data_IF_059075266485
#
_entry.id   IF_059075266485
#
_cell.length_a   1.000
_cell.length_b   1.000
_cell.length_c   1.000
_cell.angle_alpha   90.00
_cell.angle_beta   90.00
_cell.angle_gamma   90.00
#
_symmetry.space_group_name_H-M   'P 1'
#
loop_
_entity.id
_entity.type
_entity.pdbx_description
1 polymer ?
#
# COMPACT_ATOMS: atom_id res chain seq x y z
N UNK A 1 84.24 10.18 47.91
CA UNK A 1 83.83 10.38 46.60
C UNK A 1 82.54 9.82 46.42
N UNK A 2 81.26 10.30 46.18
CA UNK A 2 79.92 10.26 46.59
C UNK A 2 79.36 10.55 45.27
N UNK A 3 78.79 9.65 43.81
CA UNK A 3 78.36 9.69 42.59
C UNK A 3 76.93 9.76 42.71
N UNK A 4 75.97 10.69 42.46
CA UNK A 4 74.61 10.57 42.54
C UNK A 4 74.54 10.77 41.02
N UNK A 5 73.63 9.37 40.86
CA UNK A 5 72.98 8.94 39.77
C UNK A 5 71.54 9.67 39.58
N UNK A 6 71.44 10.88 38.47
CA UNK A 6 69.98 11.18 38.44
C UNK A 6 69.03 10.57 37.36
N UNK A 7 68.33 9.61 38.17
CA UNK A 7 67.44 8.88 37.29
C UNK A 7 66.14 10.04 36.22
N UNK A 8 66.24 9.87 34.85
CA UNK A 8 65.38 10.82 34.21
C UNK A 8 64.16 9.82 33.67
N UNK A 9 62.83 10.43 34.34
CA UNK A 9 61.58 9.52 33.83
C UNK A 9 61.54 10.17 32.46
N UNK A 10 61.14 9.19 31.16
CA UNK A 10 60.57 9.45 30.21
C UNK A 10 59.13 9.57 30.10
N UNK A 11 57.98 10.46 30.54
CA UNK A 11 56.63 10.18 30.83
C UNK A 11 56.39 10.33 28.88
N UNK A 12 56.00 8.99 28.70
CA UNK A 12 55.06 8.86 27.31
C UNK A 12 53.56 8.77 27.50
N UNK A 13 53.23 10.40 26.76
CA UNK A 13 51.83 10.82 26.69
C UNK A 13 51.79 9.62 25.08
N UNK A 14 50.72 8.59 25.39
CA UNK A 14 50.59 8.02 24.60
C UNK A 14 48.50 8.68 24.05
N UNK A 15 48.74 9.20 23.26
CA UNK A 15 47.47 10.05 22.51
C UNK A 15 46.89 8.62 21.85
N UNK A 16 45.39 8.28 22.63
CA UNK A 16 44.69 7.35 22.36
C UNK A 16 44.01 8.13 21.43
N UNK A 17 43.98 7.96 19.84
CA UNK A 17 43.11 8.03 18.37
C UNK A 17 42.19 7.66 19.27
N UNK A 18 40.79 8.04 19.85
CA UNK A 18 39.55 7.35 19.53
C UNK A 18 38.90 7.43 18.13
N UNK A 19 39.19 6.29 17.01
CA UNK A 19 37.91 6.68 16.26
C UNK A 19 37.35 6.46 16.00
N UNK A 20 36.30 7.61 15.35
CA UNK A 20 35.18 7.42 15.42
C UNK A 20 34.30 6.20 14.87
N UNK A 21 33.62 5.47 16.01
CA UNK A 21 32.79 4.31 15.79
C UNK A 21 32.10 4.81 14.71
N UNK A 22 32.07 4.29 13.44
CA UNK A 22 31.03 4.51 12.17
C UNK A 22 30.01 3.65 12.67
N UNK A 23 28.86 4.12 13.15
CA UNK A 23 27.54 3.42 13.53
C UNK A 23 26.96 2.80 12.13
N UNK A 24 26.89 1.62 11.86
CA UNK A 24 25.89 1.08 10.88
C UNK A 24 24.71 1.84 10.80
N UNK A 25 24.91 2.10 8.93
CA UNK A 25 23.53 3.13 9.06
C UNK A 25 22.60 1.59 8.41
N UNK A 26 21.44 1.99 9.13
CA UNK A 26 20.44 0.81 9.15
C UNK A 26 19.18 1.43 8.57
N UNK A 27 18.24 0.60 8.00
CA UNK A 27 17.31 1.12 7.85
C UNK A 27 15.99 -0.19 8.48
N UNK A 28 14.54 0.35 8.58
CA UNK A 28 13.81 -0.42 8.74
C UNK A 28 12.29 -0.28 7.97
N UNK A 29 12.49 -1.08 6.98
CA UNK A 29 11.32 -0.72 5.70
C UNK A 29 10.11 -1.67 6.21
N UNK A 30 8.89 -1.37 6.31
CA UNK A 30 7.37 -1.80 6.08
C UNK A 30 7.07 -1.75 5.04
N UNK A 31 6.95 -2.68 4.15
CA UNK A 31 6.22 -2.22 2.48
C UNK A 31 4.97 -2.93 2.16
N UNK A 32 4.03 -2.15 1.69
CA UNK A 32 2.89 -2.82 1.64
C UNK A 32 2.65 -2.92 -0.01
N UNK A 33 3.51 -3.01 -1.06
CA UNK A 33 3.33 -3.26 -2.27
C UNK A 33 3.32 -5.33 -2.70
N UNK A 34 3.46 -5.21 -4.11
CA UNK A 34 3.98 -6.25 -4.57
C UNK A 34 5.65 -6.90 -3.68
N UNK A 35 6.12 -7.97 -4.11
CA UNK A 35 7.42 -8.22 -3.11
C UNK A 35 8.62 -8.04 -4.05
N UNK A 36 8.31 -8.27 -5.04
CA UNK A 36 9.10 -7.63 -6.55
C UNK A 36 9.61 -5.92 -6.35
N UNK A 37 8.38 -5.00 -6.04
CA UNK A 37 8.62 -3.95 -5.87
C UNK A 37 9.10 -3.29 -4.14
N UNK A 38 9.00 -3.82 -3.35
CA UNK A 38 9.37 -3.97 -2.29
C UNK A 38 11.17 -4.30 -2.55
N UNK A 39 10.97 -5.44 -2.93
CA UNK A 39 12.78 -5.59 -3.40
C UNK A 39 13.25 -4.80 -4.21
N UNK A 40 12.87 -4.16 -5.22
CA UNK A 40 13.58 -3.21 -5.57
C UNK A 40 13.81 -2.45 -5.27
N UNK A 41 12.32 -1.68 -4.52
CA UNK A 41 13.03 -0.61 -3.72
C UNK A 41 14.01 -0.54 -2.60
N UNK A 42 14.16 -1.78 -1.88
CA UNK A 42 15.25 -1.84 -1.25
C UNK A 42 16.55 -2.24 -1.33
N UNK A 43 16.75 -3.21 -2.79
CA UNK A 43 17.68 -2.83 -3.21
C UNK A 43 18.66 -1.69 -3.83
N UNK A 44 17.61 -0.97 -4.96
CA UNK A 44 18.17 0.37 -5.23
C UNK A 44 18.35 1.24 -4.14
N UNK A 45 17.79 1.53 -2.91
CA UNK A 45 18.30 2.57 -1.86
C UNK A 45 19.46 1.65 -1.55
N UNK A 46 19.80 0.51 -1.36
CA UNK A 46 21.29 0.01 -0.45
C UNK A 46 21.99 0.29 -1.54
N UNK A 47 21.88 -0.08 -2.70
CA UNK A 47 23.01 0.41 -3.87
C UNK A 47 23.45 1.67 -3.91
N UNK A 48 22.27 1.94 -4.29
CA UNK A 48 23.30 4.28 -3.71
C UNK A 48 23.77 4.61 -3.03
N UNK A 49 22.83 3.99 -1.51
CA UNK A 49 23.16 4.92 -0.18
C UNK A 49 24.29 3.98 0.23
N UNK A 50 24.23 2.65 0.43
CA UNK A 50 25.14 2.48 1.23
C UNK A 50 24.51 1.83 2.89
N UNK A 51 23.41 2.14 3.13
CA UNK A 51 22.44 1.99 3.82
C UNK A 51 21.97 0.52 4.13
N UNK A 52 22.15 -0.38 5.30
CA UNK A 52 21.45 -1.94 5.30
C UNK A 52 20.01 -1.38 5.36
N UNK A 53 19.13 -2.00 4.87
CA UNK A 53 17.68 -2.45 4.59
C UNK A 53 17.02 -3.60 5.08
N UNK A 54 16.63 -3.68 6.18
CA UNK A 54 15.76 -4.93 6.76
C UNK A 54 14.44 -4.34 6.47
N UNK A 55 13.26 -4.96 5.34
CA UNK A 55 11.86 -5.25 5.15
C UNK A 55 11.53 -6.31 5.80
N UNK A 56 10.39 -5.77 5.65
CA UNK A 56 9.04 -6.67 6.06
C UNK A 56 7.93 -6.25 5.33
N UNK A 57 7.30 -7.18 4.47
CA UNK A 57 6.01 -7.26 3.53
C UNK A 57 4.77 -8.18 4.42
N UNK A 58 4.05 -6.56 4.42
CA UNK A 58 2.27 -7.28 4.68
C UNK A 58 1.66 -6.40 4.21
N UNK A 59 0.38 -6.87 4.33
CA UNK A 59 -1.16 -6.12 4.22
C UNK A 59 -1.52 -4.96 4.61
N UNK A 60 -2.21 -3.68 3.93
CA UNK A 60 -2.07 -2.43 4.57
C UNK A 60 -2.76 -2.53 5.92
N UNK A 61 -4.14 -2.86 6.09
CA UNK A 61 -4.13 -3.43 7.49
C UNK A 61 -3.63 -4.12 8.50
N UNK A 62 -2.38 -4.78 8.25
CA UNK A 62 -2.07 -5.56 9.14
C UNK A 62 -0.77 -4.43 9.26
N UNK A 63 -0.29 -3.93 8.54
CA UNK A 63 0.66 -2.74 8.71
C UNK A 63 0.22 -1.71 9.72
N UNK A 64 -0.87 -1.14 9.78
CA UNK A 64 -1.41 -0.70 10.86
C UNK A 64 -1.70 -1.28 11.56
N UNK A 65 -1.95 -2.31 12.13
CA UNK A 65 -1.97 -3.38 13.35
C UNK A 65 -0.82 -3.07 13.84
N UNK A 66 0.59 -3.65 13.35
CA UNK A 66 1.56 -3.55 13.69
C UNK A 66 2.53 -2.67 13.81
N UNK A 67 2.10 -1.02 13.15
CA UNK A 67 2.61 0.15 13.89
C UNK A 67 2.30 0.84 15.14
N UNK A 68 0.70 0.49 15.25
CA UNK A 68 0.12 0.82 16.42
C UNK A 68 0.69 -0.07 17.53
N UNK A 69 0.33 -1.89 17.65
CA UNK A 69 1.35 -2.25 18.32
C UNK A 69 2.30 -2.06 18.57
N UNK A 70 3.48 -1.28 18.23
CA UNK A 70 4.73 -1.04 18.12
C UNK A 70 4.43 0.44 18.87
N UNK A 71 3.97 1.06 18.84
CA UNK A 71 3.92 2.75 19.07
C UNK A 71 4.66 3.12 19.87
N UNK A 72 5.14 2.46 21.38
CA UNK A 72 5.20 2.52 22.58
C UNK A 72 6.87 2.66 22.40
N UNK A 73 7.55 1.25 21.66
CA UNK A 73 8.55 0.97 21.22
C UNK A 73 8.87 0.25 19.26
N UNK A 74 8.89 1.21 18.47
CA UNK A 74 9.45 1.18 17.04
C UNK A 74 10.52 0.67 16.55
N UNK A 75 9.93 -0.45 15.85
CA UNK A 75 10.79 -1.15 15.05
C UNK A 75 11.02 -1.34 13.66
N UNK A 76 10.00 -0.30 13.56
CA UNK A 76 10.10 -0.11 12.14
C UNK A 76 10.34 1.76 11.78
N UNK A 77 10.97 2.21 10.62
CA UNK A 77 11.53 3.11 10.23
C UNK A 77 10.43 3.96 9.42
N UNK A 78 9.93 3.55 8.46
CA UNK A 78 9.15 4.01 7.25
C UNK A 78 8.42 2.87 6.62
N UNK A 79 7.28 3.62 6.63
CA UNK A 79 5.97 2.17 6.17
C UNK A 79 5.62 2.78 4.51
N UNK A 80 6.24 1.88 3.86
CA UNK A 80 6.16 2.88 2.33
C UNK A 80 4.89 1.72 1.29
N UNK A 81 4.08 2.48 0.68
CA UNK A 81 2.93 1.80 -0.43
C UNK A 81 2.11 1.54 0.71
N UNK A 82 1.22 0.96 -0.01
CA UNK A 82 -0.29 0.22 0.23
C UNK A 82 -1.08 1.66 0.27
N UNK A 83 -2.65 1.03 0.32
CA UNK A 83 -3.59 2.18 0.66
C UNK A 83 -3.82 3.37 1.89
N UNK A 84 -4.22 4.93 1.49
CA UNK A 84 -3.67 5.73 1.93
C UNK A 84 -4.39 6.51 3.28
N UNK A 85 -5.48 5.21 3.39
CA UNK A 85 -6.55 5.31 4.63
C UNK A 85 -5.83 4.78 5.92
N UNK A 86 -5.05 3.46 5.72
CA UNK A 86 -4.65 3.30 7.02
C UNK A 86 -3.40 4.08 7.51
N UNK A 87 -2.33 4.77 6.51
CA UNK A 87 -2.06 5.97 7.17
C UNK A 87 -2.52 6.92 7.36
N UNK A 88 -3.36 7.57 6.53
CA UNK A 88 -3.97 8.72 7.47
C UNK A 88 -4.96 8.81 9.02
N UNK A 89 -5.07 7.02 9.19
CA UNK A 89 -5.41 6.81 10.03
C UNK A 89 -3.77 6.43 11.61
N UNK A 90 -3.34 6.18 11.01
CA UNK A 90 -1.97 6.30 11.54
C UNK A 90 -1.54 7.67 12.42
N UNK A 91 -1.37 8.72 11.01
CA UNK A 91 -1.65 10.22 11.28
C UNK A 91 -2.06 10.77 12.41
N UNK A 92 -3.73 10.47 12.04
CA UNK A 92 -4.60 10.84 12.97
C UNK A 92 -4.41 10.13 14.74
N UNK A 93 -4.08 9.38 14.48
CA UNK A 93 -3.53 8.93 16.12
C UNK A 93 -1.99 9.17 16.83
N UNK A 94 -1.21 10.15 15.72
CA UNK A 94 -0.14 10.71 16.09
C UNK A 94 1.00 9.63 16.21
N UNK A 95 0.92 8.20 15.50
CA UNK A 95 1.79 7.09 15.13
C UNK A 95 2.83 7.47 14.02
N UNK A 96 2.27 8.69 13.41
CA UNK A 96 3.63 8.98 12.33
C UNK A 96 3.97 10.17 12.46
N UNK A 97 5.72 10.16 12.11
CA UNK A 97 6.32 11.41 12.05
C UNK A 97 5.72 12.53 11.06
N UNK A 98 6.26 14.18 11.81
CA UNK A 98 5.53 15.25 10.93
C UNK A 98 7.30 15.54 9.92
N UNK A 99 6.64 15.39 8.58
CA UNK A 99 7.82 15.72 7.68
C UNK A 99 7.34 16.39 6.65
N UNK A 100 7.95 17.38 6.52
CA UNK A 100 7.17 18.00 5.19
C UNK A 100 8.73 18.19 4.21
N UNK A 101 8.26 17.17 3.43
CA UNK A 101 9.16 17.07 2.55
C UNK A 101 9.51 17.92 1.43
N UNK A 102 10.56 18.41 0.96
CA UNK A 102 11.18 19.10 0.02
C UNK A 102 10.87 18.92 -1.58
N UNK A 103 10.07 17.77 -1.96
CA UNK A 103 10.21 17.27 -2.96
C UNK A 103 8.36 17.53 -3.14
N UNK A 104 7.62 17.93 -2.27
CA UNK A 104 5.83 17.83 -1.96
C UNK A 104 5.49 19.04 -3.69
N UNK A 105 6.29 19.97 -3.65
CA UNK A 105 6.09 20.95 -4.83
C UNK A 105 6.48 20.22 -5.90
N UNK A 106 7.25 19.02 -6.25
CA UNK A 106 7.08 18.49 -7.73
C UNK A 106 6.14 17.01 -7.68
N UNK A 107 5.08 16.54 -6.60
CA UNK A 107 4.14 15.84 -7.02
C UNK A 107 2.62 16.03 -7.34
N UNK A 108 1.88 15.01 -8.01
CA UNK A 108 0.27 15.66 -8.09
C UNK A 108 0.01 15.98 -7.39
N UNK A 109 -1.40 17.05 -7.27
CA UNK A 109 -2.08 17.73 -6.91
C UNK A 109 -3.07 16.85 -5.98
N UNK A 110 -3.00 15.16 -6.36
CA UNK A 110 -3.82 14.42 -5.36
C UNK A 110 -2.46 13.75 -3.96
N UNK A 111 -1.63 14.02 -4.80
CA UNK A 111 -0.26 13.40 -3.46
C UNK A 111 0.09 14.55 -2.24
N UNK A 112 -0.22 15.98 -2.87
CA UNK A 112 0.02 17.06 -1.69
C UNK A 112 -1.60 16.98 -1.15
N UNK A 113 -2.19 17.01 -1.63
CA UNK A 113 -3.59 16.83 -0.81
C UNK A 113 -3.70 15.66 0.42
N UNK A 114 -3.41 14.82 -0.02
CA UNK A 114 -2.82 13.67 1.48
C UNK A 114 -1.74 14.13 2.21
N UNK A 115 -0.78 14.93 1.83
CA UNK A 115 0.03 15.39 2.82
C UNK A 115 -0.01 16.64 3.99
N UNK A 116 -1.01 17.56 3.37
CA UNK A 116 -2.02 18.57 4.05
C UNK A 116 -2.80 18.32 4.96
N UNK A 117 -3.77 17.01 4.08
CA UNK A 117 -4.96 16.62 5.17
C UNK A 117 -4.12 16.32 6.42
N UNK A 118 -2.96 15.22 6.15
CA UNK A 118 -2.38 14.74 7.24
C UNK A 118 -1.65 15.64 8.13
N UNK A 119 -1.46 16.55 7.74
CA UNK A 119 -0.47 17.91 8.80
C UNK A 119 0.88 17.63 8.21
N UNK A 120 1.51 17.05 6.91
CA UNK A 120 2.52 16.20 6.45
C UNK A 120 3.25 15.24 7.12
N UNK A 121 2.06 14.06 7.90
CA UNK A 121 2.19 13.32 8.44
C UNK A 121 2.53 11.76 7.95
N UNK A 122 1.95 11.87 6.32
CA UNK A 122 1.81 10.36 5.17
C UNK A 122 2.03 11.81 3.91
N UNK A 123 2.56 10.67 2.93
CA UNK A 123 2.22 11.47 1.39
C UNK A 123 1.93 10.42 0.43
N UNK A 124 0.86 11.08 -0.50
CA UNK A 124 0.57 10.33 -1.83
C UNK A 124 1.82 9.67 -2.24
N UNK A 125 2.13 8.33 -2.90
CA UNK A 125 3.27 8.42 -3.96
C UNK A 125 3.21 7.54 -5.26
N UNK A 126 1.67 6.97 -4.99
CA UNK A 126 0.86 6.45 -6.45
C UNK A 126 -0.37 6.78 -6.27
N UNK A 127 -1.28 6.25 -7.57
CA UNK A 127 -2.74 6.67 -8.01
C UNK A 127 -2.85 4.85 -8.19
N UNK A 128 -4.08 4.56 -8.38
CA UNK A 128 -5.10 3.47 -8.68
C UNK A 128 -5.98 3.19 -8.48
N UNK A 129 -6.61 2.94 -9.57
CA UNK A 129 -8.18 2.90 -9.70
C UNK A 129 -8.92 1.52 -8.92
N UNK A 130 -9.33 1.18 -8.43
CA UNK A 130 -10.29 -0.03 -7.99
C UNK A 130 -11.47 -1.03 -9.25
N UNK A 131 -11.16 -2.33 -9.10
CA UNK A 131 -12.51 -2.49 -10.79
C UNK A 131 -12.24 -4.47 -10.32
N UNK A 132 -12.94 -4.84 -10.88
CA UNK A 132 -12.71 -6.50 -10.71
C UNK A 132 -12.06 -7.05 -12.20
N UNK A 133 -11.96 -8.33 -12.25
CA UNK A 133 -11.47 -9.01 -13.76
C UNK A 133 -12.38 -10.37 -13.64
N UNK A 134 -12.39 -10.90 -15.13
CA UNK A 134 -12.73 -12.49 -15.01
C UNK A 134 -12.07 -13.00 -15.96
N UNK A 135 -12.16 -14.37 -16.07
CA UNK A 135 -11.63 -15.32 -16.60
C UNK A 135 -12.10 -15.62 -17.85
N UNK A 136 -12.03 -15.17 -18.86
CA UNK A 136 -13.01 -15.28 -20.16
C UNK A 136 -13.39 -16.84 -20.62
N UNK A 137 -12.80 -17.62 -20.72
CA UNK A 137 -12.60 -19.38 -20.66
C UNK A 137 -13.20 -19.50 -19.95
N UNK A 138 -12.97 -19.08 -18.28
CA UNK A 138 -13.90 -19.85 -17.44
C UNK A 138 -15.33 -19.51 -17.63
N UNK A 139 -15.56 -18.23 -17.99
CA UNK A 139 -16.96 -17.30 -18.54
C UNK A 139 -17.66 -18.10 -19.13
N UNK A 140 -17.20 -18.48 -20.72
CA UNK A 140 -17.65 -19.03 -21.29
C UNK A 140 -17.93 -21.05 -21.23
N UNK A 141 -16.73 -21.37 -20.58
CA UNK A 141 -17.98 -23.04 -20.29
C UNK A 141 -18.63 -22.87 -19.65
N UNK A 142 -18.85 -21.97 -18.62
CA UNK A 142 -19.95 -22.13 -17.50
C UNK A 142 -21.29 -21.67 -18.14
N UNK A 143 -20.66 -20.54 -19.22
CA UNK A 143 -22.44 -20.01 -20.29
C UNK A 143 -22.87 -18.97 -19.42
N UNK A 144 -21.72 -18.28 -18.56
CA UNK A 144 -22.75 -17.26 -17.96
C UNK A 144 -22.40 -15.82 -18.83
N UNK A 145 -22.86 -14.82 -18.66
CA UNK A 145 -22.69 -13.61 -18.96
C UNK A 145 -22.10 -13.10 -17.93
N UNK A 146 -21.21 -12.03 -19.19
CA UNK A 146 -19.91 -11.64 -18.53
C UNK A 146 -20.93 -10.00 -17.64
N UNK A 147 -20.45 -10.00 -16.30
CA UNK A 147 -20.41 -8.75 -15.50
C UNK A 147 -19.39 -7.72 -15.95
N UNK A 148 -20.98 -6.36 -15.84
CA UNK A 148 -20.72 -5.12 -15.87
C UNK A 148 -20.36 -3.98 -14.31
N UNK A 149 -21.11 -4.49 -13.66
CA UNK A 149 -21.32 -3.36 -12.46
C UNK A 149 -20.79 -4.10 -11.19
N UNK A 150 -20.89 -3.32 -10.35
CA UNK A 150 -20.79 -3.70 -8.97
C UNK A 150 -22.20 -4.37 -8.88
N UNK A 151 -23.55 -4.14 -9.00
CA UNK A 151 -24.53 -4.85 -8.31
C UNK A 151 -24.89 -6.06 -9.16
N UNK A 152 -23.86 -6.63 -9.88
CA UNK A 152 -24.00 -7.65 -10.98
C UNK A 152 -23.23 -8.92 -10.21
N UNK A 153 -22.23 -8.59 -8.89
CA UNK A 153 -21.24 -9.33 -8.36
C UNK A 153 -22.43 -10.08 -7.29
N UNK A 154 -23.70 -9.95 -7.08
CA UNK A 154 -24.75 -10.38 -6.20
C UNK A 154 -25.58 -11.18 -6.84
N UNK A 155 -25.56 -11.30 -8.19
CA UNK A 155 -26.41 -12.16 -9.12
C UNK A 155 -26.25 -13.65 -8.74
N UNK A 156 -26.86 -15.00 -7.96
CA UNK A 156 -26.53 -15.70 -7.59
C UNK A 156 -26.14 -16.72 -8.83
N UNK A 157 -26.13 -16.15 -9.80
CA UNK A 157 -25.50 -17.19 -11.04
C UNK A 157 -24.05 -17.27 -10.63
N UNK A 158 -23.28 -16.38 -10.05
CA UNK A 158 -21.80 -15.82 -10.06
C UNK A 158 -21.42 -16.94 -8.40
N UNK A 159 -22.67 -17.76 -7.84
CA UNK A 159 -22.08 -18.68 -6.80
C UNK A 159 -20.73 -19.17 -6.71
N UNK A 160 -20.32 -18.55 -5.32
CA UNK A 160 -18.93 -19.49 -5.24
C UNK A 160 -17.62 -19.53 -6.37
N UNK A 161 -18.24 -18.21 -7.16
CA UNK A 161 -17.04 -17.55 -8.86
C UNK A 161 -16.35 -16.26 -8.31
N UNK A 162 -16.84 -15.68 -6.94
CA UNK A 162 -15.98 -14.12 -6.58
C UNK A 162 -14.81 -14.94 -5.57
N UNK A 163 -13.53 -13.79 -5.66
CA UNK A 163 -12.91 -13.87 -4.97
C UNK A 163 -12.39 -12.97 -4.72
N UNK A 164 -12.72 -11.93 -3.47
CA UNK A 164 -12.02 -10.75 -2.85
C UNK A 164 -11.13 -10.16 -1.62
N UNK A 165 -10.30 -9.73 -1.64
CA UNK A 165 -9.36 -9.26 -0.54
C UNK A 165 -10.57 -9.45 1.04
N UNK A 166 -9.97 -9.38 2.42
CA UNK A 166 -11.31 -9.19 3.74
C UNK A 166 -10.19 -8.44 3.86
N UNK A 167 -11.73 -7.14 4.06
CA UNK A 167 -11.46 -5.84 4.47
C UNK A 167 -10.61 -5.41 5.99
N UNK A 168 -10.13 -6.19 6.49
CA UNK A 168 -9.84 -6.40 7.86
C UNK A 168 -8.26 -6.21 7.74
N UNK A 169 -7.76 -6.89 6.94
CA UNK A 169 -6.12 -7.41 6.16
C UNK A 169 -6.04 -6.55 5.70
N UNK A 170 -6.85 -6.43 4.49
CA UNK A 170 -6.30 -5.25 3.18
C UNK A 170 -6.72 -4.31 2.74
N UNK A 171 -6.12 -3.17 2.54
CA UNK A 171 -6.79 -1.97 2.03
C UNK A 171 -7.41 -2.18 1.14
N UNK A 172 -7.36 -2.59 -0.26
CA UNK A 172 -8.16 -2.84 -1.43
C UNK A 172 -9.44 -3.07 -1.04
N UNK A 173 -9.54 -4.44 -0.49
CA UNK A 173 -10.72 -4.38 -0.02
C UNK A 173 -11.82 -3.33 0.77
N UNK A 174 -10.97 -2.67 1.72
CA UNK A 174 -11.41 -1.42 2.47
C UNK A 174 -11.79 -0.32 1.69
N UNK A 175 -10.97 -0.09 0.08
CA UNK A 175 -11.35 0.69 -0.58
C UNK A 175 -12.64 0.14 -1.51
N UNK A 176 -13.06 -1.05 -1.77
CA UNK A 176 -14.49 -1.51 -2.39
C UNK A 176 -15.17 -1.16 -0.99
N UNK A 177 -15.04 -1.42 0.46
CA UNK A 177 -16.24 -1.31 0.95
C UNK A 177 -16.47 0.36 1.03
N UNK A 178 -15.64 1.15 1.46
CA UNK A 178 -15.77 2.74 1.32
C UNK A 178 -16.58 3.14 0.01
N UNK A 179 -15.96 2.74 -0.87
CA UNK A 179 -16.62 2.85 -2.47
C UNK A 179 -17.92 2.18 -2.43
N UNK A 180 -18.21 1.40 -2.10
CA UNK A 180 -19.71 0.42 -2.19
C UNK A 180 -20.60 1.70 -1.59
N UNK A 181 -20.39 2.00 -0.11
CA UNK A 181 -20.78 3.28 1.19
C UNK A 181 -20.84 4.13 -0.08
N UNK A 182 -19.94 4.88 -0.44
CA UNK A 182 -20.50 6.35 -1.10
C UNK A 182 -21.44 5.85 -2.12
N UNK A 183 -20.93 4.69 -3.08
CA UNK A 183 -22.20 4.96 -4.63
C UNK A 183 -23.72 4.90 -4.00
N UNK A 184 -23.41 4.21 -2.72
CA UNK A 184 -25.19 3.41 -2.54
C UNK A 184 -25.56 3.42 -1.28
N UNK A 185 -24.85 4.48 -0.59
CA UNK A 185 -25.17 4.51 1.01
C UNK A 185 -24.89 3.57 1.38
N UNK A 186 -25.00 3.60 3.39
CA UNK A 186 -24.08 2.41 4.04
C UNK A 186 -25.02 1.27 4.11
N UNK A 187 -26.42 1.13 4.27
CA UNK A 187 -27.17 0.37 4.65
C UNK A 187 -27.16 -0.07 3.35
N UNK A 188 -27.64 0.06 1.60
CA UNK A 188 -28.00 -0.53 0.31
C UNK A 188 -26.35 -1.37 0.66
N UNK A 189 -25.46 -0.62 0.47
CA UNK A 189 -24.10 -1.06 0.62
C UNK A 189 -23.98 -2.33 1.51
N UNK A 190 -24.37 -2.40 2.85
CA UNK A 190 -23.54 -3.86 3.45
C UNK A 190 -24.90 -4.74 3.29
N UNK A 191 -26.29 -4.58 3.09
CA UNK A 191 -27.16 -5.16 1.91
C UNK A 191 -27.14 -6.03 0.88
N UNK A 192 -25.92 -5.12 -0.37
CA UNK A 192 -25.47 -5.67 -1.38
C UNK A 192 -24.47 -6.21 -0.92
N UNK A 193 -23.54 -6.16 -0.36
CA UNK A 193 -22.55 -7.14 0.28
C UNK A 193 -22.93 -8.30 1.37
N UNK A 194 -23.88 -8.40 1.69
CA UNK A 194 -24.11 -9.39 2.69
C UNK A 194 -24.78 -10.38 0.91
N UNK A 195 -25.45 -10.13 0.11
CA UNK A 195 -25.95 -10.54 -0.90
C UNK A 195 -24.70 -11.17 -1.63
N UNK A 196 -23.79 -10.30 -2.44
CA UNK A 196 -22.72 -10.80 -2.61
C UNK A 196 -22.05 -11.14 -1.89
N UNK A 197 -21.76 -11.55 -0.61
CA UNK A 197 -21.07 -12.69 0.51
C UNK A 197 -21.09 -14.84 0.01
N UNK A 198 -22.78 -14.41 -0.80
CA UNK A 198 -22.89 -15.83 -1.25
C UNK A 198 -22.37 -16.20 -2.30
N UNK A 199 -22.10 -15.26 -3.43
CA UNK A 199 -20.65 -15.53 -4.18
C UNK A 199 -19.83 -15.89 -3.81
N UNK A 200 -19.03 -15.12 -2.74
CA UNK A 200 -17.98 -15.31 -2.44
C UNK A 200 -17.31 -16.54 -2.53
N UNK A 201 -16.14 -16.96 -2.82
CA UNK A 201 -15.02 -18.79 -2.38
C UNK A 201 -14.44 -18.38 -1.29
N UNK A 202 -13.55 -17.00 -1.39
CA UNK A 202 -12.89 -16.88 -0.94
C UNK A 202 -12.00 -15.56 -0.56
N UNK A 203 -12.06 -15.32 0.92
CA UNK A 203 -11.62 -13.75 1.25
C UNK A 203 -9.82 -14.10 1.59
N UNK A 204 -8.93 -13.27 0.90
CA UNK A 204 -8.03 -12.98 0.63
C UNK A 204 -7.14 -12.24 1.41
N UNK A 205 -5.94 -12.66 2.34
CA UNK A 205 -5.26 -11.38 3.32
C UNK A 205 -4.34 -10.07 2.56
N UNK A 206 -4.33 -10.73 0.78
CA UNK A 206 -3.25 -9.70 -0.38
C UNK A 206 -4.60 -9.28 -1.24
N UNK A 207 -4.44 -8.41 -1.18
CA UNK A 207 -5.08 -7.50 -2.38
C UNK A 207 -5.12 -7.76 -4.05
N UNK A 208 -3.72 -8.49 -3.79
CA UNK A 208 -3.56 -8.66 -5.45
C UNK A 208 -3.58 -10.38 -5.65
N UNK A 209 -4.07 -11.31 -4.47
CA UNK A 209 -4.74 -12.58 -4.82
C UNK A 209 -5.51 -12.88 -5.93
N UNK A 210 -6.54 -12.18 -5.83
CA UNK A 210 -8.09 -12.16 -6.65
C UNK A 210 -7.48 -12.57 -7.97
N UNK A 211 -6.46 -11.62 -8.38
CA UNK A 211 -6.40 -10.91 -9.75
C UNK A 211 -5.21 -11.92 -10.49
N UNK A 212 -4.46 -12.82 -8.94
CA UNK A 212 -3.54 -13.68 -9.57
C UNK A 212 -4.44 -15.28 -9.88
N UNK A 213 -5.34 -15.33 -8.84
CA UNK A 213 -6.63 -16.68 -9.49
C UNK A 213 -7.21 -16.52 -10.51
N UNK A 214 -7.50 -15.31 -10.57
CA UNK A 214 -8.33 -15.11 -11.84
C UNK A 214 -7.46 -16.00 -13.17
N UNK A 215 -6.65 -15.27 -13.10
CA UNK A 215 -5.26 -15.32 -14.55
C UNK A 215 -5.18 -16.67 -14.42
N UNK A 216 -5.10 -17.89 -12.94
CA UNK A 216 -4.63 -19.13 -13.39
C UNK A 216 -6.05 -19.99 -13.28
N UNK A 217 -6.97 -19.38 -13.63
CA UNK A 217 -8.20 -20.27 -13.88
C UNK A 217 -8.79 -20.46 -12.70
N UNK A 218 -8.87 -20.12 -11.41
CA UNK A 218 -8.75 -20.78 -9.97
C UNK A 218 -10.03 -20.06 -9.53
N UNK A 219 -10.49 -18.79 -9.63
CA UNK A 219 -11.63 -18.25 -9.84
C UNK A 219 -12.51 -17.77 -10.95
N UNK A 220 -13.46 -17.83 -10.96
CA UNK A 220 -14.15 -16.58 -12.40
C UNK A 220 -13.65 -15.38 -11.96
N UNK A 221 -13.77 -14.66 -10.84
CA UNK A 221 -13.95 -13.27 -11.00
C UNK A 221 -13.09 -12.94 -9.70
N UNK A 222 -12.32 -11.66 -10.29
CA UNK A 222 -11.06 -11.42 -8.85
C UNK A 222 -11.41 -9.65 -8.25
N UNK A 223 -11.65 -9.67 -7.58
CA UNK A 223 -11.85 -7.92 -7.11
C UNK A 223 -10.25 -7.35 -6.72
N UNK A 224 -9.75 -6.33 -7.06
CA UNK A 224 -8.28 -5.72 -7.19
C UNK A 224 -8.14 -4.52 -7.49
N UNK A 225 -7.11 -4.06 -7.70
CA UNK A 225 -7.04 -2.50 -8.20
C UNK A 225 -6.55 -2.74 -9.81
N UNK A 226 -6.97 -1.94 -10.52
CA UNK A 226 -6.63 -2.34 -12.00
C UNK A 226 -5.56 -2.52 -12.24
N UNK A 227 -4.50 -1.81 -11.88
CA UNK A 227 -2.93 -1.76 -12.18
C UNK A 227 -2.27 -3.32 -11.79
N UNK A 228 -3.25 -4.52 -10.47
CA UNK A 228 -2.86 -5.61 -10.44
C UNK A 228 -3.80 -6.52 -11.09
N UNK A 229 -4.92 -6.11 -11.45
CA UNK A 229 -5.61 -6.89 -12.57
C UNK A 229 -5.21 -7.42 -13.59
N UNK A 230 -4.30 -5.59 -14.38
CA UNK A 230 -3.55 -5.72 -15.88
C UNK A 230 -2.43 -6.99 -15.91
N UNK A 231 -1.83 -7.39 -14.73
CA UNK A 231 -0.54 -8.05 -14.75
C UNK A 231 -1.10 -9.72 -15.26
N UNK A 232 -1.76 -10.06 -15.02
CA UNK A 232 -2.50 -11.60 -15.66
C UNK A 232 -2.77 -11.45 -17.42
N UNK A 233 -3.48 -10.45 -17.40
CA UNK A 233 -3.99 -10.15 -18.75
C UNK A 233 -2.26 -9.78 -19.73
N UNK A 234 -1.41 -8.83 -19.52
CA UNK A 234 -0.27 -8.64 -20.24
C UNK A 234 0.45 -10.30 -20.39
N UNK A 235 0.84 -10.90 -19.16
CA UNK A 235 0.95 -12.19 -19.12
C UNK A 235 0.50 -12.95 -20.12
N UNK A 236 -0.34 -13.21 -20.88
CA UNK A 236 -1.12 -13.66 -22.13
C UNK A 236 -2.58 -14.42 -21.53
N UNK A 237 -2.67 -14.44 -20.22
CA UNK A 237 -4.01 -15.24 -19.50
C UNK A 237 -5.30 -14.66 -20.27
N UNK A 238 -6.16 -15.52 -20.33
CA UNK A 238 -7.70 -15.15 -20.70
C UNK A 238 -8.17 -14.34 -19.47
N UNK A 239 -7.78 -12.94 -19.39
CA UNK A 239 -8.44 -11.85 -18.96
C UNK A 239 -9.08 -10.78 -19.01
N UNK A 240 -10.04 -10.42 -18.93
CA UNK A 240 -11.17 -9.02 -19.21
C UNK A 240 -11.16 -8.16 -17.78
N UNK A 241 -10.51 -7.16 -17.92
CA UNK A 241 -10.68 -6.26 -17.01
C UNK A 241 -12.08 -5.46 -17.12
N UNK A 242 -12.82 -5.27 -15.75
CA UNK A 242 -14.07 -4.39 -15.45
C UNK A 242 -13.80 -3.16 -14.68
N UNK A 243 -14.42 -2.08 -15.24
CA UNK A 243 -14.47 -0.67 -14.39
C UNK A 243 -16.51 -0.79 -14.69
N UNK A 244 -16.54 -0.82 -13.08
CA UNK A 244 -17.86 -1.06 -13.05
C UNK A 244 -18.67 -0.02 -13.38
N UNK A 245 -19.86 -0.42 -14.23
CA UNK A 245 -20.97 0.93 -14.77
C UNK A 245 -21.49 2.10 -13.51
N UNK A 246 -21.49 1.93 -12.53
CA UNK A 246 -21.94 2.73 -11.24
C UNK A 246 -20.79 3.69 -11.47
N UNK A 247 -19.08 3.33 -11.35
CA UNK A 247 -18.38 4.36 -11.31
C UNK A 247 -17.65 3.35 -10.06
N UNK A 248 -16.51 3.62 -9.74
CA UNK A 248 -15.81 2.71 -8.35
C UNK A 248 -14.85 4.29 -7.74
N UNK A 249 -14.14 3.49 -6.88
CA UNK A 249 -13.10 4.28 -5.49
C UNK A 249 -11.84 3.92 -6.74
N UNK A 250 -10.48 4.77 -5.95
CA UNK A 250 -9.53 4.60 -5.99
C UNK A 250 -8.51 4.75 -4.70
N UNK A 251 -7.94 4.05 -4.69
CA UNK A 251 -6.55 4.35 -4.02
C UNK A 251 -5.66 5.14 -4.41
N UNK A 252 -4.98 6.14 -3.38
CA UNK A 252 -3.90 7.19 -3.46
C UNK A 252 -2.45 5.91 -2.37
N UNK A 253 -1.85 5.48 -3.14
CA UNK A 253 -0.72 4.63 -2.33
C UNK A 253 0.08 5.80 -1.66
N UNK A 254 0.29 5.49 0.12
CA UNK A 254 1.09 6.56 0.92
C UNK A 254 2.59 5.86 1.12
N UNK A 255 3.11 7.15 2.14
CA UNK A 255 4.05 6.79 2.73
C UNK A 255 4.34 7.25 3.73
N UNK A 256 5.03 6.84 4.71
CA UNK A 256 5.22 7.43 6.32
C UNK A 256 6.22 7.36 6.94
N UNK A 257 6.80 8.44 7.32
CA UNK A 257 7.71 7.81 8.58
C UNK A 257 7.17 7.46 10.14
N UNK A 258 7.83 7.07 10.91
CA UNK A 258 6.86 6.17 11.72
C UNK A 258 7.38 7.10 12.82
N UNK A 259 6.70 7.51 13.96
CA UNK A 259 6.79 8.13 15.30
C UNK A 259 8.02 7.39 15.68
N UNK A 260 8.84 8.20 16.09
CA UNK A 260 9.77 7.44 17.41
C UNK A 260 10.76 6.54 16.36
N UNK A 261 10.65 6.79 14.94
CA UNK A 261 11.73 5.79 14.00
C UNK A 261 13.27 6.13 14.56
N UNK A 262 13.96 4.89 14.74
CA UNK A 262 15.27 4.55 15.24
C UNK A 262 16.50 5.50 14.06
N UNK A 263 16.23 5.10 13.47
CA UNK A 263 17.09 5.41 11.69
C UNK A 263 16.23 7.06 11.28
N UNK A 264 16.16 7.92 11.98
CA UNK A 264 15.54 8.84 11.60
C UNK A 264 16.01 9.64 10.24
N UNK A 265 17.86 9.58 10.27
CA UNK A 265 18.24 10.15 9.15
C UNK A 265 17.93 9.52 8.08
N UNK A 266 18.28 8.37 8.20
CA UNK A 266 17.99 7.10 7.07
C UNK A 266 16.41 7.00 6.62
N UNK A 267 15.50 7.45 7.27
CA UNK A 267 14.34 7.43 6.90
C UNK A 267 13.87 8.29 6.09
N UNK A 268 14.28 9.68 6.36
CA UNK A 268 14.51 10.62 5.73
C UNK A 268 14.80 10.53 4.23
N UNK A 269 16.05 10.03 3.94
CA UNK A 269 16.78 9.71 3.27
C UNK A 269 16.20 8.73 2.05
N UNK A 270 15.59 7.75 2.74
CA UNK A 270 14.90 6.92 1.96
C UNK A 270 13.49 7.43 1.42
N UNK A 271 12.38 8.01 1.97
CA UNK A 271 11.41 9.05 2.03
C UNK A 271 11.81 9.96 1.11
N UNK A 272 13.09 10.84 0.49
CA UNK A 272 13.51 11.26 -0.39
C UNK A 272 13.59 10.64 -1.12
N UNK A 273 14.18 9.53 -1.63
CA UNK A 273 14.61 8.53 -2.50
C UNK A 273 13.39 7.96 -2.99
N UNK A 274 12.50 7.94 -2.49
CA UNK A 274 11.44 7.15 -3.16
C UNK A 274 10.11 8.24 -3.61
N UNK A 275 10.60 9.09 -3.67
CA UNK A 275 9.71 10.52 -4.13
C UNK A 275 10.50 10.77 -5.78
N UNK A 276 11.46 10.41 -6.22
CA UNK A 276 12.26 11.10 -7.07
C UNK A 276 11.51 9.98 -8.08
N UNK A 277 11.71 10.95 -9.40
CA UNK A 277 11.14 10.53 -10.84
C UNK A 277 11.62 9.32 -11.36
N UNK A 278 12.69 9.32 -11.27
CA UNK A 278 13.99 8.20 -11.32
C UNK A 278 13.49 7.00 -11.19
N UNK A 279 12.86 6.85 -9.78
CA UNK A 279 12.85 5.95 -8.75
C UNK A 279 11.39 5.66 -8.93
N UNK A 280 10.80 6.19 -8.96
CA UNK A 280 9.28 6.29 -9.57
C UNK A 280 8.81 5.41 -10.77
N UNK A 281 9.73 5.52 -11.74
CA UNK A 281 9.85 5.45 -12.95
C UNK A 281 9.90 3.80 -13.14
N UNK A 282 10.82 3.19 -12.11
CA UNK A 282 11.43 2.07 -12.21
C UNK A 282 9.51 1.11 -12.36
N UNK A 283 8.83 1.51 -11.45
CA UNK A 283 7.84 0.24 -11.42
C UNK A 283 7.45 -0.09 -11.72
N UNK A 284 7.57 -0.51 -13.90
CA UNK A 284 6.94 -1.05 -14.36
C UNK A 284 7.99 -2.41 -14.88
N UNK A 285 9.13 -2.13 -14.31
CA UNK A 285 10.04 -3.54 -14.44
C UNK A 285 10.23 -4.64 -13.36
N UNK A 286 9.03 -4.25 -13.11
CA UNK A 286 8.50 -5.12 -12.06
C UNK A 286 7.48 -5.09 -11.94
N UNK A 287 6.56 -5.51 -13.28
CA UNK A 287 5.20 -4.98 -13.30
C UNK A 287 3.84 -3.98 -11.97
N UNK A 288 4.61 -3.55 -11.35
CA UNK A 288 3.78 -2.52 -10.95
C UNK A 288 3.21 -1.00 -11.34
N UNK A 289 1.99 -1.13 -12.03
CA UNK A 289 1.69 -0.11 -13.10
C UNK A 289 1.03 1.00 -12.54
N UNK A 290 1.14 1.23 -11.57
CA UNK A 290 0.25 2.35 -10.48
C UNK A 290 0.87 4.18 -11.08
N UNK A 291 -0.15 4.57 -11.32
CA UNK A 291 0.09 6.26 -11.66
C UNK A 291 1.17 6.77 -10.59
N UNK A 292 2.38 7.48 -10.90
CA UNK A 292 3.41 7.99 -10.40
C UNK A 292 3.03 9.32 -9.55
N UNK A 293 3.60 9.51 -8.58
CA UNK A 293 3.00 10.60 -7.80
C UNK A 293 4.01 11.99 -8.11
N UNK A 294 4.76 11.81 -8.63
CA UNK A 294 6.14 12.63 -9.25
C UNK A 294 5.78 12.78 -10.22
N UNK A 295 5.35 14.41 -10.75
CA UNK A 295 5.19 14.93 -12.35
C UNK A 295 5.74 14.44 -13.40
N UNK A 296 6.84 14.59 -13.09
CA UNK A 296 8.05 14.22 -13.91
C UNK A 296 8.72 12.93 -14.35
N UNK A 297 7.87 11.68 -13.07
CA UNK A 297 7.99 10.38 -13.43
C UNK A 297 7.25 9.82 -14.57
N UNK A 298 7.66 9.00 -15.43
CA UNK A 298 7.38 8.53 -16.58
C UNK A 298 6.06 7.51 -15.92
N UNK A 299 5.23 7.37 -16.81
CA UNK A 299 3.71 6.81 -16.66
C UNK A 299 3.88 5.66 -17.85
N UNK A 300 3.60 4.19 -17.30
CA UNK A 300 3.53 3.17 -18.05
C UNK A 300 2.60 3.33 -19.62
N UNK A 301 2.91 2.47 -20.40
CA UNK A 301 1.54 2.51 -20.91
C UNK A 301 0.88 1.74 -20.94
N UNK A 302 1.04 0.77 -19.99
CA UNK A 302 -0.10 -0.26 -19.54
C UNK A 302 -0.85 -0.06 -18.26
N UNK A 303 -0.67 1.37 -17.50
CA UNK A 303 -1.44 2.20 -16.21
C UNK A 303 -2.46 2.50 -16.60
N UNK A 304 -3.80 2.12 -16.57
CA UNK A 304 -4.90 2.64 -16.83
C UNK A 304 -4.81 3.97 -15.70
N UNK A 305 -5.34 4.60 -16.87
CA UNK A 305 -5.44 6.35 -16.44
C UNK A 305 -6.67 6.66 -15.67
N UNK A 306 -6.75 7.62 -14.75
CA UNK A 306 -7.69 7.93 -14.34
C UNK A 306 -8.81 8.45 -14.76
N UNK A 307 -8.55 8.92 -16.19
CA UNK A 307 -9.47 9.23 -17.28
C UNK A 307 -10.21 8.73 -17.90
N UNK A 308 -9.98 7.62 -17.81
CA UNK A 308 -9.94 5.70 -18.56
C UNK A 308 -11.37 5.47 -17.87
N UNK A 309 -11.62 5.11 -16.71
CA UNK A 309 -12.09 5.11 -15.38
C UNK A 309 -13.52 5.77 -14.99
N UNK A 310 -14.25 5.89 -14.74
CA UNK A 310 -15.56 6.65 -14.03
C UNK A 310 -15.27 6.43 -12.40
N UNK A 311 -14.46 7.50 -12.12
CA UNK A 311 -14.09 7.71 -10.50
C UNK A 311 -14.98 8.22 -9.95
N UNK A 312 -15.33 7.77 -8.61
CA UNK A 312 -15.83 8.91 -7.85
C UNK A 312 -15.14 9.48 -7.39
N UNK A 313 -15.89 10.76 -6.54
CA UNK A 313 -15.39 12.00 -5.88
C UNK A 313 -15.20 11.39 -4.37
N UNK A 314 -14.23 10.46 -4.47
CA UNK A 314 -13.54 9.44 -3.06
C UNK A 314 -13.11 10.36 -2.18
N UNK A 315 -13.85 10.13 -0.65
CA UNK A 315 -14.17 11.68 0.23
C UNK A 315 -12.70 10.86 0.87
N UNK A 316 -11.34 10.62 0.94
CA UNK A 316 -10.36 10.38 1.28
C UNK A 316 -10.25 10.74 2.96
N UNK A 317 -10.47 11.87 3.20
CA UNK A 317 -10.52 12.55 4.87
C UNK A 317 -11.44 11.86 5.46
N UNK A 318 -12.43 11.50 4.90
CA UNK A 318 -13.84 10.86 6.06
C UNK A 318 -13.39 9.30 5.70
N UNK A 319 -13.05 8.78 5.17
CA UNK A 319 -13.48 6.92 4.80
C UNK A 319 -11.69 6.78 5.53
N UNK A 320 -10.62 7.32 5.74
CA UNK A 320 -9.65 7.57 6.24
C UNK A 320 -9.33 7.53 7.59
N UNK A 321 -10.40 7.92 7.95
CA UNK A 321 -10.74 8.80 9.45
C UNK A 321 -11.14 7.57 10.42
N UNK A 322 -9.98 7.31 11.43
CA UNK A 322 -10.31 6.22 12.50
C UNK A 322 -11.44 5.55 13.13
N UNK A 323 -12.57 6.17 13.35
CA UNK A 323 -13.85 6.36 13.45
C UNK A 323 -14.55 5.78 12.26
N UNK A 324 -14.44 6.20 11.16
CA UNK A 324 -15.24 5.81 10.05
C UNK A 324 -14.57 4.74 9.83
N UNK A 325 -13.32 4.20 9.72
CA UNK A 325 -12.38 3.03 9.21
C UNK A 325 -13.02 1.92 10.34
N UNK A 326 -13.12 2.41 12.06
CA UNK A 326 -13.53 1.40 12.54
C UNK A 326 -14.85 1.15 12.98
N UNK A 327 -15.84 1.62 12.51
CA UNK A 327 -17.30 1.61 12.24
C UNK A 327 -17.66 0.66 11.50
N UNK A 328 -17.30 1.25 10.37
CA UNK A 328 -17.28 0.33 8.74
C UNK A 328 -16.81 -0.82 8.79
N UNK A 329 -15.33 -1.47 9.33
CA UNK A 329 -14.98 -2.34 9.45
C UNK A 329 -15.15 -3.83 10.78
N UNK A 330 -16.22 -2.82 11.54
CA UNK A 330 -17.16 -3.97 12.88
C UNK A 330 -17.98 -3.85 12.02
N UNK A 331 -19.04 -3.46 11.66
CA UNK A 331 -20.41 -3.76 10.84
C UNK A 331 -20.09 -4.71 9.36
N UNK A 332 -18.96 -4.85 9.03
CA UNK A 332 -18.25 -5.64 7.94
C UNK A 332 -18.27 -7.51 8.61
N UNK A 333 -17.05 -7.25 10.07
CA UNK A 333 -17.16 -8.57 10.72
C UNK A 333 -18.71 -9.09 11.20
N UNK A 334 -19.38 -7.51 11.63
CA UNK A 334 -20.46 -8.73 12.49
C UNK A 334 -21.58 -9.09 11.70
N UNK A 335 -21.86 -7.96 9.96
CA UNK A 335 -23.08 -8.03 9.34
C UNK A 335 -22.93 -8.96 8.31
N UNK A 336 -21.55 -9.14 7.58
CA UNK A 336 -21.03 -9.93 6.25
C UNK A 336 -20.44 -10.86 6.30
N UNK A 337 -18.98 -10.79 7.38
CA UNK A 337 -18.19 -11.94 6.87
C UNK A 337 -18.59 -12.88 8.13
N UNK A 338 -19.58 -12.32 8.93
CA UNK A 338 -19.88 -13.68 10.04
C UNK A 338 -21.81 -14.24 9.14
N UNK A 339 -21.89 -13.95 8.45
CA UNK A 339 -23.17 -14.19 7.81
C UNK A 339 -23.27 -15.37 7.20
N UNK A 340 -24.40 -16.40 7.00
CA UNK A 340 -24.11 -17.74 6.42
C UNK A 340 -24.26 -17.71 4.89
N UNK A 341 -23.07 -18.62 4.21
CA UNK A 341 -23.04 -18.40 2.59
C UNK A 341 -24.52 -18.89 1.62
#
# INVERSE_FOLDING_TARGET
>A
MKYRIAALSLCAFTLSTTAPSIQAQNLSLLCNATIDWCELMKNKFEAETGIKTSMVRRSSGESYAQVRAESANPKTDVWWAGTGDPHLQAAAEGLTEVYKSPSLPKLQPWAQKVADASGNRTVGIYLGALGYSYNDKMLASKKLAAPKCWSDLADPKYKDEVQMPDPNSSGTAYTMLATLVQLMGEDKAFAFMKSMHKNVNQYTKSGVAPSQAVGRGETLIGISFMHDLIVPKLGGFPVTLVTPCEGTGYEIGSMSIIKGARNMTEAKRFYEFALRPDIQSLAPSVKAYQIPSNMTATVSAESIKPSEVKLIDYDQAKYGSSEVRKHLLKRWTDEVSGAPR
#
